data_IF_991704986661
#
_entry.id   IF_991704986661
#
_cell.length_a   1.000
_cell.length_b   1.000
_cell.length_c   1.000
_cell.angle_alpha   90.00
_cell.angle_beta   90.00
_cell.angle_gamma   90.00
#
_symmetry.space_group_name_H-M   'P 1'
#
loop_
_entity.id
_entity.type
_entity.pdbx_description
1 polymer ?
#
# COMPACT_ATOMS: atom_id res chain seq x y z
N UNK A 1 21.71 -9.06 13.88
CA UNK A 1 21.29 -9.65 12.17
C UNK A 1 20.95 -8.11 11.53
N UNK A 2 21.76 -7.89 10.46
CA UNK A 2 21.66 -6.67 9.92
C UNK A 2 20.78 -6.70 8.80
N UNK A 3 19.43 -5.97 9.84
CA UNK A 3 17.77 -5.80 9.16
C UNK A 3 17.66 -4.44 8.03
N UNK A 4 19.04 -4.40 7.36
CA UNK A 4 18.28 -3.17 6.55
C UNK A 4 17.17 -3.78 5.50
N UNK A 5 16.12 -3.26 5.53
CA UNK A 5 15.10 -3.06 4.83
C UNK A 5 15.44 -1.96 3.38
N UNK A 6 14.74 -2.89 2.48
CA UNK A 6 15.57 -2.22 1.53
C UNK A 6 14.04 -1.92 0.22
N UNK A 7 14.17 -0.66 -0.37
CA UNK A 7 13.09 -0.40 -1.06
C UNK A 7 12.98 -1.11 -2.73
N UNK A 8 12.00 -2.14 -2.74
CA UNK A 8 12.33 -3.04 -3.83
C UNK A 8 11.72 -2.27 -4.96
N UNK A 9 10.51 -1.71 -4.72
CA UNK A 9 10.01 -1.04 -5.75
C UNK A 9 9.15 0.06 -5.00
N UNK A 10 8.34 1.05 -5.99
CA UNK A 10 7.17 2.23 -5.43
C UNK A 10 6.72 2.56 -6.99
N UNK A 11 5.19 2.90 -6.78
CA UNK A 11 4.12 3.65 -7.72
C UNK A 11 3.89 4.78 -6.95
N UNK A 12 3.77 6.12 -7.87
CA UNK A 12 3.03 7.05 -7.72
C UNK A 12 1.73 7.27 -8.68
N UNK A 13 0.34 7.13 -8.14
CA UNK A 13 -0.54 7.28 -8.97
C UNK A 13 -1.17 8.86 -8.60
N UNK A 14 -1.05 9.66 -10.36
CA UNK A 14 -1.29 11.07 -10.48
C UNK A 14 -2.79 11.13 -10.37
N UNK A 15 -3.27 12.36 -10.06
CA UNK A 15 -4.51 12.93 -9.57
C UNK A 15 -5.49 13.02 -11.05
N UNK A 16 -5.35 12.35 -11.84
CA UNK A 16 -6.24 12.53 -13.10
C UNK A 16 -7.60 11.52 -13.07
N UNK A 17 -8.30 11.92 -13.57
CA UNK A 17 -10.02 11.01 -13.49
C UNK A 17 -9.95 10.22 -13.33
N UNK A 18 -9.38 9.32 -13.01
CA UNK A 18 -9.66 7.88 -11.90
C UNK A 18 -8.97 7.63 -10.75
N UNK A 19 -9.31 8.59 -10.21
CA UNK A 19 -8.80 8.75 -8.82
C UNK A 19 -8.06 7.78 -7.94
N UNK A 20 -9.10 6.13 -8.18
CA UNK A 20 -8.70 5.00 -7.40
C UNK A 20 -8.29 3.77 -8.35
N UNK A 21 -9.25 3.89 -9.38
CA UNK A 21 -9.86 3.00 -10.46
C UNK A 21 -8.32 1.96 -10.63
N UNK A 22 -6.88 2.96 -10.42
CA UNK A 22 -5.84 2.03 -10.84
C UNK A 22 -5.35 1.54 -9.74
N UNK A 23 -5.17 1.80 -8.70
CA UNK A 23 -4.84 1.32 -7.41
C UNK A 23 -4.62 -0.19 -7.35
N UNK A 24 -5.28 -1.35 -7.89
CA UNK A 24 -5.23 -2.70 -7.67
C UNK A 24 -4.40 -2.66 -8.91
N UNK A 25 -4.85 -2.69 -10.23
CA UNK A 25 -3.91 -2.81 -11.42
C UNK A 25 -2.69 -2.08 -11.46
N UNK A 26 -2.23 -1.36 -10.53
CA UNK A 26 -1.16 -1.00 -10.36
C UNK A 26 0.06 -1.79 -9.14
N UNK A 27 -0.78 -2.29 -8.77
CA UNK A 27 -0.19 -3.24 -7.23
C UNK A 27 0.21 -4.48 -8.33
N UNK A 28 -0.73 -4.97 -9.10
CA UNK A 28 -0.68 -6.07 -9.70
C UNK A 28 0.52 -5.71 -11.01
N UNK A 29 0.59 -4.58 -11.60
CA UNK A 29 1.97 -4.40 -12.35
C UNK A 29 2.98 -4.35 -11.33
N UNK A 30 3.21 -3.84 -10.40
CA UNK A 30 4.42 -3.60 -9.49
C UNK A 30 4.63 -5.06 -9.19
N UNK A 31 3.88 -5.86 -8.38
CA UNK A 31 4.44 -7.33 -8.08
C UNK A 31 4.95 -7.97 -9.73
N UNK A 32 4.15 -7.46 -10.80
CA UNK A 32 4.93 -8.51 -11.86
C UNK A 32 6.17 -7.87 -11.90
N UNK A 33 6.48 -6.65 -12.28
CA UNK A 33 7.58 -6.08 -12.72
C UNK A 33 9.09 -6.50 -11.47
N UNK A 34 8.58 -6.73 -10.22
CA UNK A 34 9.32 -7.68 -8.98
C UNK A 34 9.78 -8.78 -9.57
N UNK A 35 8.97 -9.62 -10.27
CA UNK A 35 8.62 -11.30 -10.18
C UNK A 35 8.50 -11.83 -8.84
N UNK A 36 7.46 -11.49 -8.00
CA UNK A 36 6.75 -11.47 -6.87
C UNK A 36 5.32 -11.59 -7.30
N UNK A 37 4.60 -12.41 -6.40
CA UNK A 37 3.10 -13.03 -5.97
C UNK A 37 2.59 -11.84 -4.69
N UNK A 38 1.17 -11.79 -5.26
CA UNK A 38 0.25 -11.57 -4.35
C UNK A 38 0.44 -12.20 -2.93
N UNK A 39 1.03 -13.30 -2.51
CA UNK A 39 0.71 -14.37 -1.83
C UNK A 39 2.70 -14.24 -1.14
N UNK A 40 2.91 -13.58 -1.78
CA UNK A 40 4.46 -13.24 -0.71
C UNK A 40 5.34 -12.21 -0.17
N UNK A 41 3.69 -11.27 0.12
CA UNK A 41 3.43 -10.25 1.26
C UNK A 41 2.68 -10.83 2.38
N UNK A 42 3.69 -10.35 3.56
CA UNK A 42 3.59 -10.77 4.76
C UNK A 42 2.88 -9.98 5.66
N UNK A 43 2.91 -8.44 5.09
CA UNK A 43 1.91 -7.25 6.30
C UNK A 43 1.90 -6.58 5.10
N UNK A 44 0.70 -5.65 5.83
CA UNK A 44 0.00 -4.26 4.82
C UNK A 44 0.23 -3.08 5.74
N UNK A 45 0.72 -2.30 4.88
CA UNK A 45 1.44 -0.73 5.96
C UNK A 45 0.48 0.49 5.06
N UNK A 46 -0.43 0.80 5.86
CA UNK A 46 -1.82 1.77 5.49
C UNK A 46 -1.49 3.28 5.98
N UNK A 47 -1.16 4.59 5.71
CA UNK A 47 -1.62 5.62 6.79
C UNK A 47 -3.03 6.25 7.23
N UNK A 48 -2.42 6.49 8.33
CA UNK A 48 -3.86 7.03 9.56
C UNK A 48 -4.37 8.27 9.10
N UNK A 49 -3.24 8.97 8.12
CA UNK A 49 -3.45 10.44 8.29
C UNK A 49 -2.65 10.98 8.98
N UNK A 50 -2.48 12.77 9.39
CA UNK A 50 -3.32 13.65 8.24
C UNK A 50 -3.47 13.46 6.99
N UNK A 51 -4.43 13.58 6.58
CA UNK A 51 -4.22 13.30 4.86
C UNK A 51 -5.98 13.93 4.15
N UNK A 52 -5.97 14.16 2.78
CA UNK A 52 -7.55 13.68 1.93
C UNK A 52 -8.33 12.60 2.62
N UNK A 53 -9.52 13.29 3.13
CA UNK A 53 -10.38 12.16 3.65
C UNK A 53 -10.97 11.25 2.97
N UNK A 54 -11.14 11.52 1.65
CA UNK A 54 -11.44 10.55 0.88
C UNK A 54 -10.27 9.49 0.20
N UNK A 55 -9.15 9.71 0.12
CA UNK A 55 -8.10 9.04 0.14
C UNK A 55 -7.30 8.37 1.11
N UNK A 56 -7.55 8.45 1.96
CA UNK A 56 -7.42 7.86 3.57
C UNK A 56 -8.51 6.70 3.56
N UNK A 57 -10.12 6.89 3.53
CA UNK A 57 -10.78 5.99 3.52
C UNK A 57 -10.71 4.88 2.21
N UNK A 58 -10.25 5.55 0.86
CA UNK A 58 -10.01 4.56 -0.35
C UNK A 58 -8.87 3.22 0.60
N UNK A 59 -7.71 3.89 0.74
CA UNK A 59 -6.52 3.25 1.10
C UNK A 59 -7.15 2.37 2.19
N UNK A 60 -7.57 3.21 3.02
CA UNK A 60 -8.10 1.40 4.59
C UNK A 60 -8.44 0.84 4.05
N UNK A 61 -9.53 1.01 3.18
CA UNK A 61 -10.38 -0.06 2.73
C UNK A 61 -9.73 -1.38 1.74
N UNK A 62 -9.07 -0.39 1.15
CA UNK A 62 -8.12 -1.23 0.06
C UNK A 62 -6.85 -2.20 0.99
N UNK A 63 -6.68 -1.70 1.70
CA UNK A 63 -5.69 -2.48 2.90
C UNK A 63 -6.13 -3.57 3.39
N UNK A 64 -7.53 -3.23 3.93
CA UNK A 64 -8.02 -3.87 4.76
C UNK A 64 -8.37 -5.05 4.22
N UNK A 65 -9.42 -4.74 3.21
CA UNK A 65 -9.43 -5.89 1.72
C UNK A 65 -8.40 -6.85 1.68
N UNK A 66 -7.22 -6.03 1.41
CA UNK A 66 -6.07 -7.38 1.18
C UNK A 66 -5.30 -7.93 2.13
N UNK A 67 -5.15 -6.75 3.37
CA UNK A 67 -4.49 -8.13 4.38
C UNK A 67 -5.52 -9.25 4.81
N UNK A 68 -6.91 -9.01 5.17
CA UNK A 68 -7.84 -9.29 5.46
C UNK A 68 -8.07 -11.02 4.25
N UNK A 69 -8.00 -10.76 2.94
CA UNK A 69 -7.92 -12.06 1.68
C UNK A 69 -6.71 -12.39 1.60
N UNK A 70 -5.41 -11.94 2.76
CA UNK A 70 -4.10 -12.49 2.48
C UNK A 70 -3.61 -13.35 4.10
N UNK A 71 -4.77 -13.21 4.94
CA UNK A 71 -4.28 -13.38 6.13
C UNK A 71 -3.24 -12.98 7.07
N UNK A 72 -2.77 -11.68 6.72
CA UNK A 72 -1.93 -11.02 6.82
C UNK A 72 -1.74 -9.56 8.08
N UNK A 73 -1.18 -9.29 8.82
CA UNK A 73 -1.23 -8.21 9.95
C UNK A 73 -1.45 -7.07 8.60
N UNK A 74 -2.22 -5.90 9.47
CA UNK A 74 -2.09 -4.45 9.00
C UNK A 74 -1.62 -3.20 9.69
N UNK A 75 -0.87 -2.78 9.46
CA UNK A 75 -0.33 -1.96 10.50
C UNK A 75 -0.46 -0.26 9.67
N UNK A 76 -0.80 0.95 10.90
CA UNK A 76 -1.26 1.65 10.24
C UNK A 76 -0.05 3.02 10.73
N UNK A 77 0.20 3.43 10.17
CA UNK A 77 1.33 4.61 10.04
C UNK A 77 0.88 5.83 10.05
N UNK A 78 1.31 6.47 11.25
CA UNK A 78 0.66 8.14 11.47
C UNK A 78 1.65 9.02 10.03
N UNK A 79 0.97 9.39 9.08
CA UNK A 79 1.59 10.31 7.99
C UNK A 79 2.49 11.44 8.24
N UNK A 80 2.35 12.17 9.49
CA UNK A 80 4.27 12.84 9.75
C UNK A 80 4.81 12.35 10.72
N UNK A 81 4.68 10.94 11.10
CA UNK A 81 5.73 10.14 11.71
C UNK A 81 6.62 9.84 10.61
N UNK A 82 5.76 9.49 9.13
CA UNK A 82 6.47 8.81 7.90
C UNK A 82 7.02 10.16 7.78
N UNK A 83 7.14 11.00 7.78
CA UNK A 83 7.70 12.12 6.85
C UNK A 83 8.86 12.39 7.99
N UNK A 84 8.79 12.48 8.94
CA UNK A 84 10.12 12.93 10.16
C UNK A 84 11.11 12.10 10.22
#
# INVERSE_FOLDING_TARGET
>A
MNNRGCLVGEIYLGTGRRHFGGLFPSLDFLLHSLNKRISDITCVAVALGPGSFTGLRVGLSSAKGLAHALDVPIVGINSLEALA
#
